data_IF_650799287797
#
_entry.id   IF_650799287797
#
_cell.length_a   1.000
_cell.length_b   1.000
_cell.length_c   1.000
_cell.angle_alpha   90.00
_cell.angle_beta   90.00
_cell.angle_gamma   90.00
#
_symmetry.space_group_name_H-M   'P 1'
#
loop_
_entity.id
_entity.type
_entity.pdbx_description
1 polymer ?
#
# COMPACT_ATOMS: atom_id res chain seq x y z
N UNK A 1 20.02 -7.21 -22.02
CA UNK A 1 20.68 -6.81 -20.46
C UNK A 1 18.94 -6.22 -19.36
N UNK A 2 18.43 -6.95 -19.41
CA UNK A 2 17.03 -6.24 -18.52
C UNK A 2 17.94 -5.02 -17.32
N UNK A 3 17.23 -4.05 -17.23
CA UNK A 3 17.98 -3.08 -16.38
C UNK A 3 16.82 -2.71 -15.59
N UNK A 4 17.48 -3.01 -14.18
CA UNK A 4 16.51 -2.64 -12.81
C UNK A 4 15.64 -1.13 -12.45
N UNK A 5 15.92 -0.35 -13.53
CA UNK A 5 15.31 0.66 -13.66
C UNK A 5 13.96 1.31 -14.15
N UNK A 6 13.31 2.04 -13.64
CA UNK A 6 12.23 2.39 -14.22
C UNK A 6 12.19 4.00 -14.38
N UNK A 7 11.25 4.13 -15.58
CA UNK A 7 11.02 5.64 -15.62
C UNK A 7 9.29 5.22 -14.72
N UNK A 8 9.60 6.58 -13.92
CA UNK A 8 8.01 6.94 -13.02
C UNK A 8 7.42 8.38 -12.72
N UNK A 9 6.65 8.73 -12.33
CA UNK A 9 6.02 9.65 -11.54
C UNK A 9 5.31 9.56 -10.38
N UNK A 10 5.66 10.22 -9.45
CA UNK A 10 5.06 9.90 -8.14
C UNK A 10 4.99 7.90 -7.87
N UNK A 11 4.00 7.43 -7.90
CA UNK A 11 3.52 6.43 -7.68
C UNK A 11 3.32 5.73 -9.61
N UNK A 12 3.11 6.23 -9.88
CA UNK A 12 3.16 5.39 -11.81
C UNK A 12 4.33 5.27 -12.41
N UNK A 13 4.27 3.95 -12.77
CA UNK A 13 5.45 3.60 -13.39
C UNK A 13 5.08 4.20 -14.87
N UNK A 14 5.94 4.73 -15.93
CA UNK A 14 5.75 5.39 -17.27
C UNK A 14 6.50 3.81 -17.99
N UNK A 15 7.76 3.47 -18.06
CA UNK A 15 8.66 2.69 -18.70
C UNK A 15 9.63 2.28 -18.40
N UNK A 16 9.77 0.98 -18.68
CA UNK A 16 11.55 0.11 -18.31
C UNK A 16 12.36 1.14 -18.96
N UNK A 17 13.43 1.24 -18.04
CA UNK A 17 14.58 2.11 -18.75
C UNK A 17 15.86 1.59 -19.56
N UNK A 18 15.67 1.42 -20.67
CA UNK A 18 17.01 0.53 -21.50
C UNK A 18 17.86 1.89 -21.93
N UNK A 19 19.15 1.68 -21.80
CA UNK A 19 20.37 2.57 -22.10
C UNK A 19 21.03 1.74 -24.16
N UNK A 20 20.63 2.85 -24.94
CA UNK A 20 21.55 2.41 -25.73
C UNK A 20 22.58 2.34 -26.14
N UNK A 21 23.25 2.25 -26.86
CA UNK A 21 24.98 1.91 -27.53
C UNK A 21 25.05 3.19 -27.51
N UNK A 22 24.77 4.63 -27.51
CA UNK A 22 25.14 5.91 -27.11
C UNK A 22 25.32 6.57 -26.38
N UNK A 23 24.76 5.62 -24.90
CA UNK A 23 24.78 5.93 -23.69
C UNK A 23 23.06 6.84 -23.37
N UNK A 24 22.29 7.31 -24.58
CA UNK A 24 21.00 7.27 -23.91
C UNK A 24 20.35 6.47 -23.33
N UNK A 25 19.51 7.13 -22.41
CA UNK A 25 18.65 6.72 -21.46
C UNK A 25 17.31 6.83 -22.65
N UNK A 26 16.41 5.47 -22.89
CA UNK A 26 15.20 5.35 -23.51
C UNK A 26 14.05 4.44 -22.66
N UNK A 27 12.99 4.42 -22.71
CA UNK A 27 11.63 3.61 -22.51
C UNK A 27 12.04 2.63 -22.98
N UNK A 28 12.27 1.38 -22.65
CA UNK A 28 12.05 0.18 -23.33
C UNK A 28 10.98 -0.39 -24.19
N UNK A 29 9.20 0.25 -24.31
CA UNK A 29 8.40 0.26 -24.75
C UNK A 29 8.23 1.30 -25.48
N UNK A 30 8.20 2.20 -25.01
CA UNK A 30 7.94 3.58 -25.83
C UNK A 30 9.37 3.81 -26.89
N UNK A 31 10.11 3.59 -26.81
CA UNK A 31 11.75 3.63 -27.19
C UNK A 31 12.08 5.41 -27.27
N UNK A 32 11.05 6.29 -26.40
CA UNK A 32 11.11 7.61 -26.58
C UNK A 32 12.39 7.93 -25.36
N UNK A 33 13.10 9.11 -25.82
CA UNK A 33 14.24 9.14 -24.80
C UNK A 33 13.87 9.94 -23.49
N UNK A 34 14.79 9.72 -22.62
CA UNK A 34 14.32 10.76 -21.21
C UNK A 34 13.48 12.07 -21.52
N UNK A 35 14.24 12.67 -22.34
CA UNK A 35 14.11 13.83 -23.10
C UNK A 35 12.76 14.38 -23.34
N UNK A 36 12.03 12.74 -23.78
CA UNK A 36 10.93 13.19 -24.67
C UNK A 36 9.41 12.93 -23.45
N UNK A 37 10.01 12.01 -22.68
CA UNK A 37 9.55 11.22 -21.68
C UNK A 37 9.36 12.77 -20.51
N UNK A 38 9.72 13.47 -20.36
CA UNK A 38 9.79 14.31 -19.70
C UNK A 38 8.91 15.62 -20.42
N UNK A 39 8.71 16.02 -21.03
CA UNK A 39 7.78 16.74 -22.09
C UNK A 39 6.46 15.92 -21.80
N UNK A 40 6.27 15.11 -22.05
CA UNK A 40 4.92 14.47 -22.16
C UNK A 40 4.54 14.22 -20.09
N UNK A 41 5.50 13.65 -19.88
CA UNK A 41 4.81 13.32 -18.31
C UNK A 41 5.11 14.34 -17.57
N UNK A 42 6.06 15.66 -17.66
CA UNK A 42 6.10 16.71 -16.83
C UNK A 42 7.68 16.16 -16.53
N UNK A 43 8.34 17.88 -15.72
CA UNK A 43 9.74 17.53 -14.50
C UNK A 43 9.78 16.95 -13.68
N UNK A 44 8.27 16.22 -13.14
CA UNK A 44 8.58 15.51 -12.07
C UNK A 44 9.42 14.14 -12.33
N UNK A 45 9.37 13.56 -13.72
CA UNK A 45 9.66 12.23 -13.73
C UNK A 45 10.86 11.64 -13.58
N UNK A 46 10.95 10.76 -13.16
CA UNK A 46 12.38 10.21 -12.29
C UNK A 46 12.53 9.12 -12.78
N UNK A 47 14.34 8.47 -12.78
CA UNK A 47 14.42 7.42 -12.86
C UNK A 47 15.29 7.01 -11.53
N UNK A 48 14.78 5.75 -11.91
CA UNK A 48 15.00 5.12 -10.40
C UNK A 48 14.96 3.67 -10.49
N UNK A 49 15.67 2.81 -9.25
CA UNK A 49 15.11 1.46 -9.28
C UNK A 49 14.16 0.97 -9.04
N UNK A 50 13.54 -0.46 -9.26
CA UNK A 50 12.54 -0.94 -9.01
C UNK A 50 12.01 -0.84 -7.36
N UNK A 51 12.90 -0.81 -6.58
CA UNK A 51 12.82 -0.78 -5.38
C UNK A 51 12.47 0.70 -4.89
N UNK A 52 12.85 1.68 -5.31
CA UNK A 52 12.55 3.30 -5.17
C UNK A 52 10.93 3.00 -5.92
N UNK A 53 10.92 2.54 -7.10
CA UNK A 53 9.60 2.86 -7.70
C UNK A 53 8.51 1.80 -6.52
N UNK A 54 8.61 0.75 -5.99
CA UNK A 54 7.78 0.55 -5.32
C UNK A 54 7.65 0.65 -3.78
N UNK A 55 8.82 1.43 -3.19
CA UNK A 55 8.66 1.88 -2.00
C UNK A 55 7.67 3.18 -2.04
N UNK A 56 7.64 3.83 -3.22
CA UNK A 56 7.12 5.26 -3.75
C UNK A 56 5.65 4.94 -4.38
N UNK A 57 5.38 3.84 -4.78
CA UNK A 57 3.99 3.40 -4.91
C UNK A 57 3.58 2.62 -4.09
N UNK A 58 3.94 1.84 -2.89
CA UNK A 58 3.44 1.11 -1.83
C UNK A 58 2.85 2.51 -0.85
N UNK A 59 3.56 3.37 -0.80
CA UNK A 59 3.27 4.76 0.40
C UNK A 59 2.29 5.28 0.00
N UNK A 60 1.91 5.38 -1.39
CA UNK A 60 0.62 6.66 -2.13
C UNK A 60 -0.58 5.17 -1.53
N UNK A 61 -0.54 3.80 -1.62
CA UNK A 61 -1.52 3.08 -1.37
C UNK A 61 -2.20 2.51 0.31
N UNK A 62 -0.42 2.79 0.90
CA UNK A 62 -1.46 2.44 2.29
C UNK A 62 -1.58 3.55 3.02
N UNK A 63 -2.40 3.21 4.12
CA UNK A 63 -3.27 4.23 4.57
C UNK A 63 -3.36 3.45 6.19
N UNK A 64 -3.35 4.82 7.43
CA UNK A 64 -3.25 4.53 8.47
C UNK A 64 -4.45 3.44 8.91
N UNK A 65 -4.50 3.18 10.28
CA UNK A 65 -5.51 2.72 10.59
C UNK A 65 -6.47 4.20 11.66
N UNK A 66 -7.93 3.78 11.06
CA UNK A 66 -9.11 4.33 11.22
C UNK A 66 -9.79 3.71 11.89
N UNK A 67 -10.81 4.10 12.55
CA UNK A 67 -12.24 3.46 13.10
C UNK A 67 -13.23 3.41 12.05
N UNK A 68 -14.26 2.39 12.08
CA UNK A 68 -15.23 1.97 11.18
C UNK A 68 -16.00 1.76 12.06
N UNK A 69 -17.28 1.80 11.51
CA UNK A 69 -19.00 0.99 11.85
C UNK A 69 -19.04 -0.16 12.33
N UNK A 70 -19.30 -0.82 12.95
CA UNK A 70 -19.88 -2.52 13.18
C UNK A 70 -20.14 -2.70 11.49
N UNK A 71 -21.55 -2.13 10.83
CA UNK A 71 -22.09 -2.21 9.84
C UNK A 71 -20.76 -2.67 8.16
N UNK A 72 -20.15 -1.70 8.38
CA UNK A 72 -18.88 -1.48 7.33
C UNK A 72 -17.70 -2.64 8.13
N UNK A 73 -17.19 -3.27 8.81
CA UNK A 73 -16.89 -4.34 9.46
C UNK A 73 -17.63 -5.45 8.89
N UNK A 74 -18.86 -5.66 9.43
CA UNK A 74 -20.05 -6.64 8.90
C UNK A 74 -19.72 -7.26 7.29
N UNK A 75 -19.63 -5.74 6.61
CA UNK A 75 -20.23 -6.07 4.98
C UNK A 75 -18.97 -6.23 4.76
N UNK A 76 -17.79 -5.84 5.37
CA UNK A 76 -16.45 -6.02 4.69
C UNK A 76 -15.94 -7.49 5.10
N UNK A 77 -16.20 -8.44 6.00
CA UNK A 77 -16.62 -9.47 5.92
C UNK A 77 -17.44 -10.62 4.88
N UNK A 78 -18.42 -9.94 4.73
CA UNK A 78 -19.63 -10.70 3.92
C UNK A 78 -18.99 -10.29 2.12
N UNK A 79 -18.56 -9.38 1.98
CA UNK A 79 -18.42 -8.98 0.39
C UNK A 79 -17.20 -9.72 -0.14
N UNK A 80 -16.14 -10.06 0.79
CA UNK A 80 -15.14 -10.95 -0.07
C UNK A 80 -14.26 -11.53 1.17
N UNK A 81 -14.09 -12.96 0.62
CA UNK A 81 -13.52 -14.00 1.17
C UNK A 81 -12.66 -13.51 2.41
N UNK A 82 -12.25 -13.50 3.99
CA UNK A 82 -11.44 -13.49 4.98
C UNK A 82 -10.00 -14.14 4.41
N UNK A 83 -9.14 -13.48 4.31
CA UNK A 83 -7.79 -13.89 3.99
C UNK A 83 -6.99 -13.31 5.13
N UNK A 84 -6.17 -14.69 6.14
CA UNK A 84 -5.44 -14.74 6.96
C UNK A 84 -6.03 -13.69 8.54
N UNK A 85 -7.16 -14.57 8.66
CA UNK A 85 -8.06 -14.58 9.51
C UNK A 85 -7.76 -15.16 11.61
N UNK A 86 -7.52 -14.37 11.82
CA UNK A 86 -6.79 -14.31 13.57
C UNK A 86 -7.45 -13.43 14.52
N UNK A 87 -6.95 -13.96 15.65
CA UNK A 87 -6.78 -13.15 16.91
C UNK A 87 -5.71 -13.52 17.52
N UNK A 88 -5.01 -11.74 17.96
CA UNK A 88 -4.11 -11.86 18.98
C UNK A 88 -4.04 -10.48 19.51
N UNK A 89 -3.73 -10.86 20.36
CA UNK A 89 -4.22 -10.11 22.10
C UNK A 89 -5.55 -9.07 22.35
N UNK A 90 -6.25 -10.01 21.92
CA UNK A 90 -7.39 -9.49 22.00
C UNK A 90 -8.24 -8.99 21.22
N UNK A 91 -7.20 -8.67 19.88
CA UNK A 91 -7.68 -8.23 18.36
C UNK A 91 -8.03 -8.70 17.45
N UNK A 92 -9.65 -9.32 16.76
CA UNK A 92 -9.62 -10.33 16.01
C UNK A 92 -9.38 -9.33 14.29
N UNK A 93 -8.27 -10.61 13.62
CA UNK A 93 -8.46 -9.10 12.10
C UNK A 93 -8.11 -10.14 11.23
N UNK A 94 -8.82 -9.81 9.61
CA UNK A 94 -8.50 -10.16 9.14
C UNK A 94 -8.02 -9.74 7.26
N UNK A 95 -7.98 -10.24 6.45
CA UNK A 95 -7.60 -9.13 5.18
C UNK A 95 -8.46 -9.84 4.27
N UNK A 96 -8.61 -8.14 2.95
CA UNK A 96 -9.47 -8.76 1.92
C UNK A 96 -8.90 -9.96 0.86
N UNK A 97 -8.98 -11.26 0.43
CA UNK A 97 -8.28 -11.78 -0.50
C UNK A 97 -7.73 -10.78 -1.63
N UNK A 98 -8.39 -10.00 -1.98
CA UNK A 98 -8.34 -9.46 -3.53
C UNK A 98 -7.24 -7.88 -3.02
N UNK A 99 -6.25 -7.71 -3.64
CA UNK A 99 -5.47 -6.81 -3.41
C UNK A 99 -5.92 -5.87 -4.53
N UNK A 100 -6.08 -3.99 -3.49
CA UNK A 100 -5.92 -2.89 -4.19
C UNK A 100 -5.33 -2.57 -5.54
N UNK A 101 -3.81 -2.55 -5.09
CA UNK A 101 -2.39 -2.19 -5.64
C UNK A 101 -1.11 -3.28 -5.27
N UNK A 102 -0.60 -3.77 -6.04
CA UNK A 102 0.41 -4.63 -5.62
C UNK A 102 -0.07 -5.89 -4.90
N UNK A 103 0.77 -5.55 -3.68
CA UNK A 103 0.38 -6.70 -2.90
C UNK A 103 -0.43 -5.89 -1.62
N UNK A 104 -0.68 -4.63 -1.57
CA UNK A 104 -1.76 -3.76 -0.40
C UNK A 104 -3.00 -4.26 -0.68
N UNK A 105 -3.56 -4.67 0.32
CA UNK A 105 -5.30 -4.82 0.61
C UNK A 105 -5.77 -4.13 1.70
N UNK A 106 -7.09 -3.89 1.96
CA UNK A 106 -8.20 -3.55 3.29
C UNK A 106 -7.22 -4.48 4.15
N UNK A 107 -7.36 -3.91 5.28
CA UNK A 107 -6.76 -5.33 6.73
C UNK A 107 -8.27 -4.41 7.70
N UNK A 108 -8.65 -5.66 8.27
CA UNK A 108 -9.83 -5.31 9.24
C UNK A 108 -9.37 -5.91 10.64
N UNK A 109 -9.96 -4.97 11.63
CA UNK A 109 -9.88 -5.60 13.00
C UNK A 109 -10.84 -5.22 13.43
N UNK A 110 -11.50 -5.45 15.06
CA UNK A 110 -11.53 -5.02 16.17
C UNK A 110 -11.43 -5.71 17.04
N UNK A 111 -11.80 -4.94 18.18
CA UNK A 111 -11.97 -5.06 19.76
C UNK A 111 -12.85 -5.11 20.47
N UNK A 112 -13.54 -6.03 20.91
CA UNK A 112 -15.01 -5.98 21.80
C UNK A 112 -15.99 -5.16 20.63
N UNK A 113 -16.06 -3.73 20.97
CA UNK A 113 -17.09 -2.80 20.37
C UNK A 113 -16.73 -2.26 19.75
N UNK A 114 -15.63 -1.95 19.24
CA UNK A 114 -14.75 -1.10 18.49
C UNK A 114 -14.00 -1.87 16.92
N UNK A 115 -14.03 -1.10 15.82
CA UNK A 115 -13.61 -1.19 14.49
C UNK A 115 -13.15 -0.75 13.91
N UNK A 116 -12.12 -1.50 12.77
CA UNK A 116 -10.90 -0.57 12.60
C UNK A 116 -10.72 -0.87 10.80
N UNK A 117 -10.29 -0.05 10.03
CA UNK A 117 -9.86 -0.66 9.02
C UNK A 117 -8.37 0.16 8.72
N UNK A 118 -7.34 -0.38 7.53
CA UNK A 118 -6.46 0.44 7.26
C UNK A 118 -5.97 -0.44 5.67
N UNK A 119 -5.47 0.28 4.93
CA UNK A 119 -4.62 -0.38 3.94
C UNK A 119 -2.89 -0.61 3.94
N UNK A 120 -2.59 -2.02 3.95
CA UNK A 120 -1.33 -2.25 4.11
C UNK A 120 -1.14 -3.43 3.47
N UNK A 121 0.32 -4.23 3.38
CA UNK A 121 1.19 -5.07 3.06
C UNK A 121 0.24 -6.73 3.33
N UNK A 122 -0.27 -7.37 2.53
CA UNK A 122 -0.89 -8.92 2.58
C UNK A 122 -0.28 -9.67 3.22
N UNK A 123 0.38 -9.73 3.37
CA UNK A 123 2.09 -9.86 4.50
C UNK A 123 1.99 -9.26 5.76
N UNK A 124 0.71 -8.50 6.11
CA UNK A 124 1.37 -7.81 7.47
C UNK A 124 0.60 -8.87 8.21
N UNK A 125 1.44 -8.65 9.57
CA UNK A 125 1.10 -10.46 10.68
C UNK A 125 0.09 -9.92 11.56
N UNK A 126 -0.31 -10.60 12.13
CA UNK A 126 -1.50 -10.43 13.31
C UNK A 126 -0.83 -9.60 14.45
N UNK A 127 0.30 -9.83 14.74
CA UNK A 127 0.63 -9.30 16.14
C UNK A 127 0.89 -7.55 15.89
N UNK A 128 1.32 -7.28 14.73
CA UNK A 128 2.02 -5.78 14.28
C UNK A 128 0.67 -5.48 14.09
N UNK A 129 -0.60 -5.85 13.54
CA UNK A 129 -2.03 -5.19 13.56
C UNK A 129 -2.34 -4.66 15.03
N UNK A 130 -2.28 -6.13 15.66
CA UNK A 130 -2.83 -5.83 17.45
C UNK A 130 -1.97 -5.01 18.06
N UNK A 131 -0.91 -4.52 18.04
CA UNK A 131 0.19 -3.44 18.46
C UNK A 131 -0.33 -2.28 17.70
N UNK A 132 -0.79 -2.10 16.51
CA UNK A 132 -1.45 -0.80 16.14
C UNK A 132 -2.32 0.10 16.20
N UNK A 133 -3.48 -1.17 16.44
CA UNK A 133 -4.75 -0.79 16.75
C UNK A 133 -4.61 -0.43 18.67
N UNK A 134 -3.91 -1.34 19.32
CA UNK A 134 -3.68 -0.57 20.48
C UNK A 134 -3.31 0.41 20.70
N UNK A 135 -2.22 1.13 19.94
CA UNK A 135 -1.56 1.89 19.77
C UNK A 135 -2.46 3.46 19.81
N UNK A 136 -3.53 2.68 18.58
CA UNK A 136 -4.33 4.13 18.30
C UNK A 136 -5.73 4.00 19.11
N UNK A 137 -5.87 2.83 19.85
CA UNK A 137 -6.71 3.25 21.15
C UNK A 137 -6.24 3.86 22.35
N UNK A 138 -5.00 3.59 22.61
CA UNK A 138 -3.81 4.42 23.47
C UNK A 138 -4.35 5.58 23.35
N UNK A 139 -3.84 6.12 21.80
CA UNK A 139 -3.92 7.74 21.40
C UNK A 139 -5.52 8.27 21.16
N UNK A 140 -6.59 7.57 21.26
CA UNK A 140 -7.69 7.95 21.09
C UNK A 140 -8.81 7.85 22.47
N UNK A 141 -8.13 7.24 23.49
CA UNK A 141 -8.64 7.90 24.97
C UNK A 141 -8.16 6.70 26.06
N UNK A 142 -7.75 7.44 27.20
CA UNK A 142 -8.08 6.63 28.62
C UNK A 142 -9.29 7.08 28.78
N UNK A 143 -10.43 6.75 28.54
CA UNK A 143 -11.80 7.23 29.79
C UNK A 143 -11.31 7.63 31.00
N UNK A 144 -11.69 8.91 31.35
CA UNK A 144 -11.39 9.14 32.77
C UNK A 144 -12.95 8.97 33.51
N UNK A 145 -12.54 7.64 33.83
CA UNK A 145 -13.84 7.40 35.24
C UNK A 145 -14.44 8.48 35.71
N UNK A 146 -15.53 8.74 35.54
CA UNK A 146 -16.54 9.60 36.27
C UNK A 146 -17.79 9.09 37.30
#
# INVERSE_FOLDING_TARGET
METDKLFFVGAGAIDVVYQRDDGTLAGGYSGKTQAQLVEEYGPELRVGTREEFRAAHDAHWRAPFKEITAEAYDKALNVLPPSGWHTTDGVESFKWSERLSGTITNVFARTRDRFFTCRDDISLSPAVIASRVHALLATQGSPRAA
#
